data_IF_212067422610
#
_entry.id   IF_212067422610
#
_cell.length_a   1.000
_cell.length_b   1.000
_cell.length_c   1.000
_cell.angle_alpha   90.00
_cell.angle_beta   90.00
_cell.angle_gamma   90.00
#
_symmetry.space_group_name_H-M   'P 1'
#
loop_
_entity.id
_entity.type
_entity.pdbx_description
1 polymer ?
#
# COMPACT_ATOMS: atom_id res chain seq x y z
N UNK A 1 6.32 -8.96 4.05
CA UNK A 1 5.54 -8.25 3.03
C UNK A 1 4.26 -7.30 3.21
N UNK A 2 4.20 -6.04 2.19
CA UNK A 2 3.19 -5.16 2.23
C UNK A 2 2.55 -5.34 0.83
N UNK A 3 1.18 -5.11 0.75
CA UNK A 3 0.84 -4.92 -0.45
C UNK A 3 1.02 -4.88 -1.41
N UNK A 4 1.51 -3.35 -1.61
CA UNK A 4 1.93 -2.54 -2.80
C UNK A 4 3.19 -3.67 -3.48
N UNK A 5 4.29 -3.38 -2.46
CA UNK A 5 5.01 -4.45 -2.73
C UNK A 5 5.13 -6.18 -3.52
N UNK A 6 3.72 -6.67 -3.00
CA UNK A 6 3.56 -7.50 -3.35
C UNK A 6 2.85 -7.49 -4.86
N UNK A 7 1.80 -6.59 -5.25
CA UNK A 7 1.33 -5.71 -6.15
C UNK A 7 2.40 -5.70 -7.19
N UNK A 8 3.35 -5.09 -7.23
CA UNK A 8 4.40 -4.84 -7.69
C UNK A 8 5.04 -5.72 -8.45
N UNK A 9 5.52 -7.15 -7.51
CA UNK A 9 6.09 -7.84 -7.95
C UNK A 9 5.34 -8.99 -8.84
N UNK A 10 4.18 -9.22 -8.81
CA UNK A 10 3.54 -9.87 -9.55
C UNK A 10 2.79 -9.53 -10.89
N UNK A 11 2.95 -7.84 -10.69
CA UNK A 11 2.62 -7.00 -12.38
C UNK A 11 4.62 -7.44 -13.20
N UNK A 12 5.65 -6.95 -12.52
CA UNK A 12 6.70 -7.46 -12.88
C UNK A 12 6.85 -8.80 -13.54
N UNK A 13 6.26 -9.44 -12.66
CA UNK A 13 6.46 -10.76 -13.41
C UNK A 13 5.68 -11.31 -14.77
N UNK A 14 4.73 -10.85 -14.64
CA UNK A 14 3.44 -10.91 -15.78
C UNK A 14 3.76 -10.10 -17.17
N UNK A 15 4.78 -9.16 -16.79
CA UNK A 15 5.03 -8.02 -18.17
C UNK A 15 6.72 -9.22 -18.43
N UNK A 16 7.17 -9.49 -17.21
CA UNK A 16 8.75 -9.78 -18.26
C UNK A 16 8.08 -10.79 -18.25
N UNK A 17 7.15 -11.39 -18.13
CA UNK A 17 6.73 -12.89 -19.92
C UNK A 17 6.35 -12.59 -21.06
N UNK A 18 6.83 -11.15 -21.33
CA UNK A 18 6.40 -11.07 -22.95
C UNK A 18 7.30 -9.91 -23.19
N UNK A 19 7.62 -9.29 -22.10
CA UNK A 19 8.62 -8.07 -22.11
C UNK A 19 10.22 -8.10 -21.53
N UNK A 20 11.01 -7.48 -21.94
CA UNK A 20 12.33 -7.40 -21.36
C UNK A 20 12.13 -5.71 -20.38
N UNK A 21 12.08 -6.27 -19.12
CA UNK A 21 11.98 -5.75 -18.11
C UNK A 21 13.43 -5.18 -17.35
N UNK A 22 13.76 -4.08 -17.03
CA UNK A 22 14.22 -3.67 -16.11
C UNK A 22 14.15 -2.58 -14.92
N UNK A 23 14.64 -3.28 -13.96
CA UNK A 23 13.99 -2.68 -12.68
C UNK A 23 14.87 -1.94 -12.12
N UNK A 24 14.47 -0.80 -11.87
CA UNK A 24 15.03 0.15 -11.01
C UNK A 24 14.77 0.05 -9.58
N UNK A 25 15.02 -0.12 -8.14
CA UNK A 25 14.23 0.08 -7.35
C UNK A 25 15.30 0.87 -5.99
N UNK A 26 14.58 1.30 -5.19
CA UNK A 26 15.19 2.02 -3.53
C UNK A 26 15.04 0.96 -2.41
N UNK A 27 16.20 0.77 -2.35
CA UNK A 27 15.93 -0.29 -0.91
C UNK A 27 15.93 0.09 0.51
N UNK A 28 15.41 0.02 1.51
CA UNK A 28 15.72 0.51 2.78
C UNK A 28 14.99 -0.28 4.11
N UNK A 29 15.57 -0.13 5.10
CA UNK A 29 14.98 -0.78 6.42
C UNK A 29 15.55 -2.69 6.35
N UNK A 30 15.62 -3.07 6.76
CA UNK A 30 16.33 -4.45 7.06
C UNK A 30 16.45 -5.62 6.47
N UNK A 31 15.72 -5.52 5.04
CA UNK A 31 15.50 -6.34 4.25
C UNK A 31 16.78 -6.58 3.52
N UNK A 32 17.46 -7.84 3.31
CA UNK A 32 17.90 -8.22 2.89
C UNK A 32 18.44 -7.99 1.16
N UNK A 33 18.97 -7.02 0.50
CA UNK A 33 18.65 -6.37 -0.79
C UNK A 33 19.21 -7.73 -1.71
N UNK A 34 20.13 -8.65 -1.25
CA UNK A 34 20.83 -9.51 -2.08
C UNK A 34 19.51 -10.97 -2.12
N UNK A 35 19.15 -11.14 -1.23
CA UNK A 35 17.94 -12.07 -1.48
C UNK A 35 16.86 -11.91 -2.16
N UNK A 36 16.52 -10.50 -2.12
CA UNK A 36 15.46 -10.19 -3.05
C UNK A 36 15.86 -9.56 -4.29
N UNK A 37 16.99 -9.58 -4.51
CA UNK A 37 17.45 -8.83 -6.24
C UNK A 37 17.62 -10.61 -6.83
N UNK A 38 17.95 -11.52 -6.08
CA UNK A 38 18.22 -12.67 -6.72
C UNK A 38 16.31 -13.09 -7.32
N UNK A 39 15.54 -13.33 -6.44
CA UNK A 39 14.04 -13.60 -7.15
C UNK A 39 13.93 -12.85 -8.39
N UNK A 40 14.36 -11.34 -8.39
CA UNK A 40 13.88 -10.95 -9.07
C UNK A 40 14.40 -11.07 -10.36
N UNK A 41 15.78 -11.72 -10.74
CA UNK A 41 16.73 -11.87 -11.66
C UNK A 41 16.27 -12.61 -11.91
N UNK A 42 15.69 -13.85 -11.44
CA UNK A 42 14.93 -14.76 -12.13
C UNK A 42 13.77 -14.36 -13.73
N UNK A 43 13.88 -13.20 -13.49
CA UNK A 43 12.43 -12.75 -14.91
C UNK A 43 12.28 -11.48 -15.43
N UNK A 44 13.37 -10.55 -14.53
CA UNK A 44 13.78 -9.67 -14.99
C UNK A 44 15.27 -9.47 -15.83
N UNK A 45 15.39 -8.71 -16.98
CA UNK A 45 16.90 -8.43 -17.60
C UNK A 45 17.71 -8.32 -16.78
N UNK A 46 17.51 -6.89 -16.08
CA UNK A 46 18.02 -6.29 -15.04
C UNK A 46 17.37 -5.76 -14.09
N UNK A 47 18.23 -5.79 -13.02
CA UNK A 47 18.00 -5.45 -11.62
C UNK A 47 19.01 -4.79 -11.31
N UNK A 48 18.85 -2.93 -10.47
CA UNK A 48 19.35 -2.06 -10.30
C UNK A 48 18.88 -1.99 -8.83
N UNK A 49 19.55 -1.48 -7.65
CA UNK A 49 18.97 -1.13 -6.56
C UNK A 49 20.02 -0.05 -5.96
N UNK A 50 18.90 1.29 -5.32
CA UNK A 50 19.77 2.21 -4.49
C UNK A 50 19.39 2.21 -3.08
N UNK A 51 20.47 1.98 -2.75
CA UNK A 51 20.11 1.81 -0.88
C UNK A 51 19.79 2.93 -0.37
N UNK A 52 18.72 3.42 -0.39
CA UNK A 52 18.81 5.13 0.33
C UNK A 52 17.19 5.02 0.98
N UNK A 53 16.98 5.36 1.90
CA UNK A 53 15.18 5.63 2.06
C UNK A 53 15.05 6.84 1.73
N UNK A 54 13.74 7.28 1.09
CA UNK A 54 13.07 8.42 0.58
C UNK A 54 12.27 8.81 2.13
N UNK A 55 12.20 8.75 3.09
CA UNK A 55 11.82 8.76 3.91
C UNK A 55 12.43 9.94 4.99
N UNK A 56 13.89 9.37 5.23
CA UNK A 56 14.67 10.07 5.75
C UNK A 56 15.31 11.65 5.55
N UNK A 57 14.76 12.25 6.41
CA UNK A 57 15.24 13.97 6.03
C UNK A 57 15.30 14.30 7.90
N UNK A 58 16.94 15.42 8.00
CA UNK A 58 16.29 15.99 9.02
C UNK A 58 15.25 16.84 9.78
N UNK A 59 15.13 17.32 11.29
CA UNK A 59 13.97 17.60 11.96
C UNK A 59 13.58 19.31 11.21
N UNK A 60 14.68 20.02 10.74
CA UNK A 60 14.53 21.24 10.15
C UNK A 60 14.51 21.12 8.18
N UNK A 61 14.83 19.94 8.15
CA UNK A 61 14.47 19.66 6.65
C UNK A 61 13.12 19.60 6.27
N UNK A 62 12.33 19.15 7.29
CA UNK A 62 10.72 18.40 7.66
C UNK A 62 10.47 19.61 7.85
N UNK A 63 10.70 20.52 8.42
CA UNK A 63 9.90 21.97 8.89
C UNK A 63 9.65 22.63 7.78
N UNK A 64 11.26 23.13 6.92
CA UNK A 64 11.31 23.72 5.76
C UNK A 64 10.06 22.91 4.78
N UNK A 65 9.93 21.85 4.65
CA UNK A 65 9.28 20.81 3.51
C UNK A 65 7.62 21.62 3.67
N UNK A 66 7.40 21.84 4.89
CA UNK A 66 6.28 22.23 5.04
C UNK A 66 5.53 23.43 4.25
N UNK A 67 6.89 24.07 4.01
CA UNK A 67 6.59 25.54 3.17
C UNK A 67 7.05 24.83 1.16
N UNK A 68 7.25 23.79 0.73
CA UNK A 68 7.30 23.21 -0.11
C UNK A 68 6.37 23.17 -1.15
N UNK A 69 6.18 22.99 -2.24
CA UNK A 69 5.41 23.01 -3.05
C UNK A 69 4.78 21.23 -3.17
N UNK A 70 6.11 20.43 -3.13
CA UNK A 70 5.95 19.26 -3.01
C UNK A 70 5.59 18.39 -2.10
N UNK A 71 4.81 17.69 -1.68
CA UNK A 71 5.09 16.81 -0.46
C UNK A 71 6.34 15.73 -0.60
N UNK A 72 6.51 15.79 0.80
CA UNK A 72 7.74 15.72 1.30
C UNK A 72 8.23 13.61 1.20
N UNK A 73 7.37 13.28 0.66
CA UNK A 73 7.60 11.50 0.26
C UNK A 73 8.00 11.76 -1.17
N UNK A 74 7.21 12.83 -1.94
CA UNK A 74 8.22 12.98 -3.04
C UNK A 74 9.39 13.48 -4.25
N UNK A 75 10.75 13.19 -2.57
CA UNK A 75 12.35 13.56 -2.64
C UNK A 75 12.55 12.92 -4.02
N UNK A 76 13.14 13.40 -4.68
CA UNK A 76 14.02 13.25 -5.92
C UNK A 76 15.31 12.32 -5.04
N UNK A 77 15.96 11.41 -5.36
CA UNK A 77 17.37 11.18 -4.16
C UNK A 77 18.20 11.15 -5.75
N UNK A 78 19.26 12.12 -5.42
CA UNK A 78 20.36 12.12 -6.81
C UNK A 78 20.59 10.70 -7.62
N UNK A 79 21.30 9.85 -6.47
CA UNK A 79 21.97 8.21 -6.94
C UNK A 79 20.76 7.64 -7.75
N UNK A 80 19.03 7.50 -7.48
CA UNK A 80 18.45 7.35 -8.38
C UNK A 80 17.76 7.87 -9.53
N UNK A 81 18.47 9.21 -9.47
CA UNK A 81 17.96 10.26 -10.96
C UNK A 81 19.54 9.14 -11.66
N UNK A 82 20.65 9.43 -11.22
CA UNK A 82 21.42 8.95 -11.59
C UNK A 82 21.25 7.81 -12.45
N UNK A 83 21.17 6.71 -11.84
CA UNK A 83 21.05 5.42 -12.35
C UNK A 83 20.05 5.06 -13.54
N UNK A 84 18.51 6.19 -13.08
CA UNK A 84 17.57 6.34 -14.49
C UNK A 84 18.15 7.02 -15.60
N UNK A 85 18.82 7.63 -15.21
CA UNK A 85 19.44 8.53 -16.68
C UNK A 85 20.37 7.97 -17.24
N UNK A 86 21.16 6.95 -16.83
CA UNK A 86 22.43 6.32 -17.02
C UNK A 86 21.44 5.21 -17.41
N UNK A 87 20.58 4.41 -17.13
CA UNK A 87 19.58 3.24 -17.78
C UNK A 87 19.18 3.52 -18.98
N UNK A 88 18.44 4.45 -19.39
CA UNK A 88 17.73 5.61 -20.42
C UNK A 88 18.80 5.70 -21.62
N UNK A 89 20.23 6.08 -21.16
CA UNK A 89 21.49 6.34 -21.99
C UNK A 89 21.65 5.08 -22.96
N UNK A 90 21.50 3.80 -22.11
CA UNK A 90 22.52 2.52 -22.76
C UNK A 90 21.61 2.09 -23.45
N UNK A 91 20.25 2.30 -23.19
CA UNK A 91 18.98 1.39 -23.80
C UNK A 91 17.94 2.50 -23.93
N UNK A 92 17.31 2.09 -25.19
CA UNK A 92 15.95 2.39 -25.52
C UNK A 92 15.18 1.76 -25.17
N UNK A 93 14.18 2.56 -24.70
CA UNK A 93 13.05 1.84 -23.96
C UNK A 93 11.34 2.15 -24.17
N UNK A 94 10.45 1.33 -24.85
CA UNK A 94 9.65 2.08 -25.66
C UNK A 94 8.42 2.45 -24.64
N UNK A 95 8.74 1.96 -23.36
CA UNK A 95 7.82 2.20 -21.84
C UNK A 95 8.57 2.33 -20.85
N UNK A 96 8.28 3.38 -19.88
CA UNK A 96 8.76 3.89 -19.04
C UNK A 96 7.93 3.81 -17.69
N UNK A 97 7.67 3.29 -16.53
CA UNK A 97 6.81 3.17 -15.38
C UNK A 97 7.27 3.32 -14.61
N UNK A 98 6.15 4.21 -13.82
CA UNK A 98 6.67 4.66 -12.67
C UNK A 98 5.71 3.88 -11.80
N UNK A 99 6.21 3.57 -10.44
CA UNK A 99 4.96 3.03 -9.85
C UNK A 99 5.08 3.86 -8.24
N UNK A 100 4.14 3.93 -8.00
CA UNK A 100 3.84 5.25 -7.01
C UNK A 100 4.63 6.80 -7.41
N UNK A 101 3.62 7.59 -6.90
CA UNK A 101 4.18 8.88 -6.76
C UNK A 101 5.54 9.34 -6.38
N UNK A 102 6.02 8.62 -5.69
CA UNK A 102 7.60 8.74 -5.57
C UNK A 102 8.13 8.52 -6.50
N UNK A 103 7.69 7.73 -7.19
CA UNK A 103 9.10 7.60 -8.31
C UNK A 103 8.56 8.72 -9.64
N UNK A 104 7.31 8.76 -9.69
CA UNK A 104 6.85 9.49 -10.78
C UNK A 104 8.04 10.95 -11.58
N UNK A 105 8.73 11.35 -10.36
CA UNK A 105 9.86 12.53 -10.93
C UNK A 105 10.74 12.26 -11.68
N UNK A 106 11.02 10.73 -11.88
CA UNK A 106 12.39 10.16 -12.31
C UNK A 106 11.96 9.65 -14.16
N UNK A 107 10.58 9.59 -14.31
CA UNK A 107 10.12 9.20 -15.63
C UNK A 107 10.20 10.49 -16.55
N UNK A 108 11.02 11.89 -16.17
CA UNK A 108 11.07 13.16 -16.57
C UNK A 108 12.15 13.21 -17.43
N UNK A 109 13.11 12.15 -17.34
CA UNK A 109 14.12 11.53 -18.08
C UNK A 109 13.65 11.06 -19.10
N UNK A 110 12.38 10.38 -19.33
CA UNK A 110 12.09 9.48 -20.47
C UNK A 110 12.78 10.61 -21.57
N UNK A 111 13.33 9.58 -23.04
CA UNK A 111 12.64 9.90 -23.94
C UNK A 111 11.45 10.30 -24.46
N UNK A 112 11.28 11.09 -25.61
CA UNK A 112 9.68 12.08 -26.23
C UNK A 112 8.94 11.00 -26.62
N UNK A 113 9.71 9.64 -27.20
CA UNK A 113 9.16 8.60 -27.99
C UNK A 113 8.63 7.17 -27.22
N UNK A 114 9.01 7.35 -25.90
CA UNK A 114 8.76 6.32 -24.68
C UNK A 114 7.53 6.37 -23.79
N UNK A 115 6.48 6.04 -24.21
CA UNK A 115 5.08 5.73 -23.06
C UNK A 115 5.94 5.80 -21.74
N UNK A 116 5.03 7.05 -20.84
CA UNK A 116 5.29 6.86 -19.29
C UNK A 116 4.02 6.71 -18.64
N UNK A 117 3.96 5.87 -17.71
CA UNK A 117 3.34 4.91 -17.28
C UNK A 117 3.15 5.34 -15.56
N UNK A 118 2.12 5.57 -14.99
CA UNK A 118 2.33 5.72 -13.62
C UNK A 118 1.31 4.84 -13.24
N UNK A 119 1.62 3.98 -12.66
CA UNK A 119 1.35 2.74 -11.46
C UNK A 119 0.64 3.32 -10.32
N UNK A 120 -0.18 3.40 -9.18
CA UNK A 120 -0.53 4.16 -8.25
C UNK A 120 -1.50 3.17 -7.50
N UNK A 121 -1.29 2.61 -6.10
CA UNK A 121 -2.15 2.00 -5.67
C UNK A 121 -3.00 2.74 -4.36
N UNK A 122 -3.51 4.10 -4.85
CA UNK A 122 -4.32 4.80 -3.86
C UNK A 122 -4.08 6.52 -4.42
N UNK A 123 -5.37 7.31 -4.27
CA UNK A 123 -5.43 8.67 -4.48
C UNK A 123 -4.67 9.43 -2.87
N UNK A 124 -3.69 9.60 -3.18
CA UNK A 124 -2.71 10.51 -2.03
C UNK A 124 -4.16 11.64 -1.23
N UNK A 125 -4.62 12.81 -2.32
CA UNK A 125 -5.50 13.84 -2.28
C UNK A 125 -6.41 13.50 -1.52
N UNK A 126 -6.99 12.24 -2.11
CA UNK A 126 -8.55 11.60 -1.07
C UNK A 126 -8.05 11.36 0.27
N UNK A 127 -7.06 10.71 0.43
CA UNK A 127 -6.86 10.18 1.88
C UNK A 127 -6.49 11.39 2.34
N UNK A 128 -5.95 12.25 2.10
CA UNK A 128 -5.73 14.05 2.78
C UNK A 128 -6.83 14.31 2.72
N UNK A 129 -7.85 13.98 2.23
CA UNK A 129 -9.21 14.94 2.33
C UNK A 129 -9.93 14.09 3.59
N UNK A 130 -10.39 12.97 3.17
CA UNK A 130 -10.80 12.19 4.45
C UNK A 130 -9.86 12.61 5.77
N UNK A 131 -8.43 12.35 5.70
CA UNK A 131 -8.20 12.87 7.30
C UNK A 131 -8.55 14.38 7.44
N UNK A 132 -8.64 15.43 6.52
CA UNK A 132 -8.59 16.74 6.87
C UNK A 132 -10.42 16.61 7.53
N UNK A 133 -11.26 15.99 7.27
CA UNK A 133 -12.73 16.22 7.36
C UNK A 133 -12.47 14.77 8.86
N UNK A 134 -11.95 14.24 9.73
CA UNK A 134 -11.72 13.62 10.40
C UNK A 134 -11.01 14.64 11.51
N UNK A 135 -10.39 15.19 11.22
CA UNK A 135 -9.76 16.05 12.19
C UNK A 135 -10.32 17.26 12.76
N UNK A 136 -10.55 17.02 14.28
CA UNK A 136 -11.28 18.16 15.06
C UNK A 136 -10.85 19.09 16.21
N UNK A 137 -9.48 18.81 15.98
CA UNK A 137 -8.22 20.37 16.29
C UNK A 137 -7.92 21.02 15.21
N UNK A 138 -8.79 22.56 15.68
CA UNK A 138 -8.51 23.44 15.04
C UNK A 138 -7.10 23.68 14.03
N UNK A 139 -6.00 23.66 14.66
CA UNK A 139 -4.79 24.14 13.96
C UNK A 139 -4.08 22.42 13.25
N UNK A 140 -4.41 21.50 13.62
CA UNK A 140 -3.98 20.15 13.14
C UNK A 140 -5.09 20.21 11.80
N UNK A 141 -6.27 20.93 11.79
CA UNK A 141 -7.29 20.88 11.11
C UNK A 141 -6.67 21.37 9.51
N UNK A 142 -6.15 23.27 10.30
CA UNK A 142 -5.58 23.93 9.28
C UNK A 142 -4.43 23.25 8.73
N UNK A 143 -3.62 22.36 9.09
CA UNK A 143 -2.41 21.94 8.64
C UNK A 143 -2.61 20.50 7.53
N UNK A 144 -3.84 19.74 8.27
CA UNK A 144 -4.46 18.67 6.92
C UNK A 144 -5.20 19.51 5.75
N UNK A 145 -5.67 20.37 5.75
CA UNK A 145 -5.76 21.44 4.82
C UNK A 145 -5.22 21.88 3.97
N UNK A 146 -4.09 22.77 4.52
CA UNK A 146 -2.81 22.44 3.52
C UNK A 146 -2.23 21.76 2.85
N UNK A 147 -2.15 20.62 3.65
CA UNK A 147 -1.56 19.63 3.30
C UNK A 147 -2.40 19.25 2.08
N UNK A 148 -3.58 18.84 2.28
CA UNK A 148 -4.49 18.00 1.01
C UNK A 148 -4.32 19.18 -0.43
N UNK A 149 -4.41 20.82 -0.16
CA UNK A 149 -4.31 21.64 -0.82
C UNK A 149 -2.88 21.14 -2.04
N UNK A 150 -1.85 21.43 -1.05
CA UNK A 150 -0.55 20.91 -1.93
C UNK A 150 -0.56 19.38 -2.72
N UNK A 151 -0.84 18.65 -1.73
CA UNK A 151 -1.02 16.94 -2.59
C UNK A 151 -2.08 16.93 -3.67
N UNK A 152 -2.67 17.94 -3.71
CA UNK A 152 -4.00 17.84 -4.59
C UNK A 152 -3.66 18.25 -5.91
N UNK A 153 -2.70 19.52 -6.00
CA UNK A 153 -2.16 20.54 -6.90
C UNK A 153 -0.73 19.36 -7.95
N UNK A 154 -0.01 18.97 -6.46
CA UNK A 154 0.87 18.09 -6.63
C UNK A 154 0.62 16.87 -7.84
N UNK A 155 -0.34 16.02 -7.12
CA UNK A 155 -1.01 14.69 -7.65
C UNK A 155 -1.59 15.18 -9.04
N UNK A 156 -2.64 16.43 -9.45
CA UNK A 156 -2.98 16.79 -9.97
C UNK A 156 -1.70 17.18 -11.16
N UNK A 157 -0.53 17.52 -11.26
CA UNK A 157 0.53 17.75 -12.16
C UNK A 157 1.53 16.67 -12.56
N UNK A 158 1.17 15.64 -11.58
CA UNK A 158 1.85 14.26 -11.96
C UNK A 158 1.14 13.48 -12.54
N UNK A 159 -0.06 13.59 -12.78
CA UNK A 159 -1.22 12.76 -13.54
C UNK A 159 -1.31 12.98 -14.84
N UNK A 160 -1.15 14.56 -15.56
CA UNK A 160 -1.38 15.25 -16.64
C UNK A 160 0.23 14.69 -17.22
N UNK A 161 1.01 14.76 -16.61
CA UNK A 161 2.48 14.48 -17.65
C UNK A 161 2.69 12.85 -17.83
N UNK A 162 2.14 11.96 -17.13
CA UNK A 162 1.50 10.65 -18.25
C UNK A 162 0.78 10.28 -19.17
N UNK A 163 1.37 9.65 -19.44
CA UNK A 163 0.33 9.06 -20.87
C UNK A 163 -0.51 7.90 -20.66
N UNK A 164 -0.36 7.24 -19.40
CA UNK A 164 -1.46 6.57 -18.54
C UNK A 164 -0.90 6.15 -17.36
N UNK A 165 -2.50 6.39 -16.86
CA UNK A 165 -2.04 6.45 -15.14
C UNK A 165 -3.35 5.12 -14.49
N UNK A 166 -2.41 4.38 -14.06
CA UNK A 166 -3.40 3.04 -13.46
C UNK A 166 -3.61 3.18 -12.08
N UNK A 167 -4.85 3.22 -11.65
CA UNK A 167 -5.96 2.85 -10.45
C UNK A 167 -6.01 1.72 -9.80
N UNK A 168 -6.07 1.43 -8.54
CA UNK A 168 -6.66 -0.38 -8.06
C UNK A 168 -7.72 -0.02 -7.95
N UNK A 169 -8.52 0.86 -8.03
CA UNK A 169 -10.04 1.08 -7.76
C UNK A 169 -10.78 2.03 -8.45
N UNK A 170 -11.84 1.68 -8.54
CA UNK A 170 -12.64 2.84 -9.33
C UNK A 170 -13.09 4.57 -8.47
N UNK A 171 -13.51 4.25 -7.01
CA UNK A 171 -13.00 5.06 -6.54
C UNK A 171 -11.68 5.95 -6.16
N UNK A 172 -10.57 5.46 -6.91
CA UNK A 172 -9.29 5.98 -6.54
C UNK A 172 -9.09 6.60 -7.80
N UNK A 173 -9.83 6.24 -9.09
CA UNK A 173 -9.87 6.31 -10.21
C UNK A 173 -11.05 8.07 -10.18
N UNK A 174 -12.02 7.92 -9.85
CA UNK A 174 -12.69 8.92 -9.97
C UNK A 174 -12.35 10.23 -8.90
N UNK A 175 -11.30 9.41 -8.03
CA UNK A 175 -10.75 11.02 -7.47
C UNK A 175 -10.09 11.27 -8.05
N UNK A 176 -9.02 11.05 -9.09
CA UNK A 176 -7.96 11.55 -9.88
C UNK A 176 -8.63 12.16 -11.03
N UNK A 177 -9.77 11.57 -11.66
CA UNK A 177 -10.70 12.14 -12.62
C UNK A 177 -11.32 13.78 -12.56
N UNK A 178 -11.65 13.77 -11.15
CA UNK A 178 -11.70 14.94 -10.19
C UNK A 178 -10.61 16.07 -10.49
N UNK A 179 -9.16 15.73 -10.25
CA UNK A 179 -7.72 16.18 -10.35
C UNK A 179 -8.10 17.22 -11.27
N UNK A 180 -8.12 15.92 -12.71
CA UNK A 180 -8.19 16.07 -14.43
C UNK A 180 -9.35 17.16 -14.55
N UNK A 181 -10.27 17.52 -14.25
CA UNK A 181 -11.62 18.25 -14.59
C UNK A 181 -12.16 17.26 -15.54
N UNK A 182 -12.40 15.80 -15.23
CA UNK A 182 -12.82 14.66 -16.04
C UNK A 182 -12.10 14.69 -17.51
N UNK A 183 -10.78 14.81 -17.45
CA UNK A 183 -10.13 14.17 -18.59
C UNK A 183 -10.15 13.12 -18.34
N UNK A 184 -10.64 12.08 -18.93
CA UNK A 184 -10.65 10.38 -18.99
C UNK A 184 -9.89 9.47 -19.26
N UNK A 185 -9.07 10.47 -20.67
CA UNK A 185 -8.87 9.60 -21.51
C UNK A 185 -7.33 8.63 -21.26
N UNK A 186 -6.94 9.23 -19.84
CA UNK A 186 -5.80 8.19 -19.86
C UNK A 186 -5.76 7.56 -18.24
N UNK A 187 -6.57 7.35 -17.67
CA UNK A 187 -6.84 7.03 -16.19
C UNK A 187 -7.74 5.68 -16.38
N UNK A 188 -6.72 4.62 -16.24
CA UNK A 188 -7.47 3.10 -15.88
C UNK A 188 -7.32 2.33 -14.79
N UNK A 189 -8.10 1.48 -14.58
CA UNK A 189 -8.16 0.53 -13.41
C UNK A 189 -7.61 -0.60 -13.45
N UNK A 190 -6.90 -0.87 -12.76
CA UNK A 190 -5.87 -2.52 -12.71
C UNK A 190 -5.97 -2.59 -11.35
N UNK A 191 -6.93 -3.31 -11.12
CA UNK A 191 -7.42 -3.84 -9.68
C UNK A 191 -6.05 -4.92 -9.14
N UNK A 192 -6.32 -5.06 -8.09
CA UNK A 192 -5.65 -6.00 -7.20
C UNK A 192 -6.30 -7.67 -7.63
N UNK A 193 -4.91 -8.37 -7.49
CA UNK A 193 -5.57 -9.73 -7.52
C UNK A 193 -4.69 -10.46 -6.56
N UNK A 194 -5.43 -11.68 -6.32
CA UNK A 194 -4.82 -12.58 -5.38
C UNK A 194 -4.09 -13.92 -5.47
N UNK A 195 -3.06 -14.38 -5.68
CA UNK A 195 -2.28 -15.95 -6.05
C UNK A 195 -3.35 -16.62 -5.85
N UNK A 196 -4.36 -17.29 -6.47
CA UNK A 196 -5.06 -18.34 -5.78
C UNK A 196 -4.09 -19.63 -6.35
N UNK A 197 -3.11 -19.74 -6.36
CA UNK A 197 -2.44 -21.11 -6.40
C UNK A 197 -1.39 -21.39 -5.09
N UNK A 198 -1.40 -20.27 -4.74
CA UNK A 198 -0.54 -19.96 -3.13
C UNK A 198 -1.90 -19.87 -2.03
N UNK A 199 -2.50 -19.12 -2.85
CA UNK A 199 -3.49 -18.74 -1.44
C UNK A 199 -4.87 -19.67 -1.60
N UNK A 200 -4.88 -20.86 -1.16
CA UNK A 200 -5.91 -21.90 -1.50
C UNK A 200 -6.25 -22.94 -0.55
N UNK A 201 -7.52 -23.30 -0.76
CA UNK A 201 -8.44 -23.67 0.54
C UNK A 201 -7.53 -25.19 1.05
N UNK A 202 -7.67 -25.77 2.11
CA UNK A 202 -7.57 -26.96 2.95
C UNK A 202 -5.48 -26.59 3.48
N UNK A 203 -4.90 -25.74 3.43
CA UNK A 203 -3.95 -25.57 4.13
C UNK A 203 -4.14 -25.91 6.17
N UNK A 204 -5.23 -25.70 6.18
CA UNK A 204 -5.59 -25.52 7.64
C UNK A 204 -7.06 -26.14 8.00
N UNK A 205 -7.05 -26.67 8.83
CA UNK A 205 -8.65 -27.12 9.49
C UNK A 205 -9.28 -25.68 9.80
N UNK A 206 -10.62 -25.27 9.69
CA UNK A 206 -11.43 -24.11 10.55
C UNK A 206 -11.96 -24.71 11.79
N UNK A 207 -11.82 -23.71 12.58
CA UNK A 207 -11.80 -24.23 13.92
C UNK A 207 -13.15 -23.08 14.26
N UNK A 208 -14.14 -23.77 15.03
CA UNK A 208 -15.46 -23.11 15.03
C UNK A 208 -15.34 -21.89 16.79
N UNK A 209 -15.80 -20.78 16.03
CA UNK A 209 -15.63 -19.61 16.89
C UNK A 209 -14.08 -18.69 16.82
N UNK A 210 -13.53 -19.13 16.10
CA UNK A 210 -12.50 -18.22 15.46
C UNK A 210 -12.63 -17.16 14.88
N UNK A 211 -12.24 -16.10 15.38
CA UNK A 211 -12.06 -14.91 14.44
C UNK A 211 -10.35 -14.54 14.25
N UNK A 212 -10.10 -14.12 12.85
CA UNK A 212 -8.95 -13.48 12.65
C UNK A 212 -9.00 -12.03 11.62
N UNK A 213 -7.69 -11.44 12.56
CA UNK A 213 -7.66 -10.22 11.79
C UNK A 213 -6.31 -10.22 11.46
N UNK A 214 -5.71 -10.23 9.83
CA UNK A 214 -4.53 -9.98 9.66
C UNK A 214 -4.10 -8.54 9.20
N UNK A 215 -2.87 -8.34 9.75
CA UNK A 215 -2.25 -6.75 9.63
C UNK A 215 -1.30 -6.33 10.59
N UNK A 216 -0.28 -6.05 10.31
CA UNK A 216 0.28 -4.77 11.23
C UNK A 216 -0.36 -3.59 12.12
N UNK A 217 -0.42 -3.75 13.18
CA UNK A 217 -0.85 -2.55 13.99
C UNK A 217 -0.13 -1.38 13.78
N UNK A 218 1.15 -1.64 13.34
CA UNK A 218 2.18 -0.33 13.51
C UNK A 218 1.77 0.69 12.37
N UNK A 219 0.63 0.35 11.39
CA UNK A 219 -0.05 1.11 10.12
C UNK A 219 -1.47 1.24 10.82
N UNK A 220 -1.71 2.63 11.02
CA UNK A 220 -3.13 3.57 12.06
C UNK A 220 -4.02 3.35 11.46
N UNK A 221 -4.32 2.60 10.23
CA UNK A 221 -5.65 2.33 9.85
C UNK A 221 -5.94 0.62 10.29
N UNK A 222 -4.79 -0.07 10.42
CA UNK A 222 -5.12 -1.25 11.38
C UNK A 222 -5.66 -1.33 12.41
N UNK A 223 -4.45 -0.06 13.68
CA UNK A 223 -4.60 0.22 14.65
C UNK A 223 -6.31 0.62 14.99
N UNK A 224 -6.27 1.64 14.51
CA UNK A 224 -8.03 2.27 14.29
C UNK A 224 -8.85 1.45 14.03
N UNK A 225 -9.58 0.71 13.21
CA UNK A 225 -9.86 -0.78 13.01
C UNK A 225 -9.94 -1.41 14.33
N UNK A 226 -8.62 -2.13 14.99
CA UNK A 226 -8.83 -2.96 15.94
C UNK A 226 -9.36 -2.07 17.21
N UNK A 227 -8.83 -1.27 17.30
CA UNK A 227 -9.32 -0.23 18.83
C UNK A 227 -10.90 -0.16 18.39
N UNK A 228 -11.54 0.21 17.17
CA UNK A 228 -13.00 -0.30 17.21
C UNK A 228 -13.60 -0.99 17.59
N UNK A 229 -13.24 -2.12 16.71
CA UNK A 229 -13.69 -3.54 16.66
C UNK A 229 -13.71 -4.11 17.89
N UNK A 230 -12.63 -3.90 19.13
CA UNK A 230 -12.27 -4.63 20.26
C UNK A 230 -13.27 -3.52 20.93
N UNK A 231 -14.06 -2.60 20.99
CA UNK A 231 -14.42 -1.60 22.11
C UNK A 231 -16.06 -2.01 21.54
N UNK A 232 -16.49 -1.50 20.28
CA UNK A 232 -17.48 -1.55 19.83
C UNK A 232 -18.10 -2.82 19.32
N UNK A 233 -17.64 -3.76 18.74
CA UNK A 233 -18.29 -4.55 18.34
C UNK A 233 -17.73 -6.28 18.69
N UNK A 234 -16.60 -6.32 19.07
CA UNK A 234 -16.55 -7.67 20.14
C UNK A 234 -16.97 -8.28 20.93
N UNK A 235 -17.59 -7.02 21.89
CA UNK A 235 -18.14 -7.63 23.20
C UNK A 235 -19.60 -8.04 22.78
N UNK A 236 -20.10 -7.61 21.83
CA UNK A 236 -21.59 -7.58 21.37
C UNK A 236 -21.46 -9.24 20.80
N UNK A 237 -20.23 -9.70 20.07
CA UNK A 237 -19.90 -11.29 19.83
C UNK A 237 -20.26 -12.06 20.49
N UNK A 238 -19.29 -11.60 21.59
CA UNK A 238 -18.74 -12.41 22.91
C UNK A 238 -20.12 -12.30 23.51
N UNK A 239 -20.81 -11.67 23.42
CA UNK A 239 -22.25 -12.11 24.42
C UNK A 239 -23.32 -12.90 23.36
N UNK A 240 -23.13 -13.09 22.21
CA UNK A 240 -23.97 -14.19 21.20
C UNK A 240 -23.26 -15.49 20.80
N UNK A 241 -21.92 -15.35 21.38
CA UNK A 241 -20.79 -16.69 20.97
C UNK A 241 -20.30 -17.12 21.95
N UNK A 242 -20.31 -17.74 22.79
CA UNK A 242 -19.53 -18.23 24.04
C UNK A 242 -18.44 -18.97 23.64
N UNK A 243 -17.24 -18.68 24.17
CA UNK A 243 -16.25 -19.10 23.67
C UNK A 243 -15.81 -18.82 22.25
N UNK A 244 -16.18 -17.41 21.91
CA UNK A 244 -15.35 -16.85 20.66
C UNK A 244 -13.92 -16.34 21.16
N UNK A 245 -12.95 -16.39 20.43
CA UNK A 245 -11.99 -15.89 20.46
C UNK A 245 -11.11 -15.08 19.07
N UNK A 246 -10.22 -14.16 19.61
CA UNK A 246 -9.88 -13.32 18.27
C UNK A 246 -8.65 -13.56 18.16
N UNK A 247 -7.94 -13.96 16.73
CA UNK A 247 -6.24 -13.84 16.55
C UNK A 247 -6.12 -12.81 15.86
N UNK A 248 -5.06 -11.63 16.14
CA UNK A 248 -4.75 -10.48 15.42
C UNK A 248 -2.98 -10.73 14.82
N UNK A 249 -3.14 -11.03 14.01
CA UNK A 249 -1.88 -11.31 12.97
C UNK A 249 -0.63 -10.12 12.87
N UNK A 250 0.61 -10.11 12.79
CA UNK A 250 1.31 -8.74 12.12
C UNK A 250 1.99 -8.18 13.23
N UNK A 251 3.00 -7.05 12.99
CA UNK A 251 3.66 -6.64 13.92
C UNK A 251 2.82 -5.42 14.88
N UNK A 252 3.34 -5.37 16.08
CA UNK A 252 3.17 -4.58 16.84
C UNK A 252 3.54 -3.97 18.25
N UNK A 253 5.00 -3.92 17.11
CA UNK A 253 6.55 -3.02 17.84
C UNK A 253 5.82 -1.78 17.63
N UNK A 254 6.48 -0.90 18.88
CA UNK A 254 6.21 0.50 18.97
C UNK A 254 4.68 1.08 18.86
N UNK A 255 3.84 -0.03 18.95
CA UNK A 255 2.20 0.09 19.14
C UNK A 255 1.95 0.69 20.99
N UNK A 256 1.29 1.70 21.04
CA UNK A 256 0.68 0.94 22.76
C UNK A 256 -0.60 0.67 22.44
N UNK A 257 -0.47 -0.51 22.76
CA UNK A 257 -1.52 -1.51 23.31
C UNK A 257 -2.44 -1.12 24.30
N UNK A 258 -2.34 -0.60 25.25
CA UNK A 258 -2.99 0.08 26.50
C UNK A 258 -4.18 0.54 26.23
N UNK A 259 -4.58 1.45 24.96
CA UNK A 259 -5.60 1.70 24.35
C UNK A 259 -6.51 0.58 23.63
N UNK A 260 -6.54 -0.35 23.96
CA UNK A 260 -6.80 -1.61 22.96
C UNK A 260 -7.74 -2.57 23.89
N UNK A 261 -8.93 -3.09 23.93
CA UNK A 261 -10.16 -3.18 25.00
C UNK A 261 -8.82 -5.06 24.95
N UNK A 262 -8.11 -4.97 25.35
CA UNK A 262 -7.81 -6.86 25.41
C UNK A 262 -7.68 -7.33 26.36
N UNK A 263 -8.72 -8.72 26.17
CA UNK A 263 -8.70 -9.54 26.90
C UNK A 263 -8.19 -11.12 26.99
N UNK A 264 -8.09 -11.84 28.12
CA UNK A 264 -8.12 -13.28 27.63
C UNK A 264 -8.16 -13.97 26.54
N UNK A 265 -9.52 -14.01 25.67
CA UNK A 265 -10.02 -13.96 24.38
C UNK A 265 -9.09 -13.38 23.00
N UNK A 266 -8.25 -12.66 23.39
CA UNK A 266 -7.51 -12.08 22.61
C UNK A 266 -6.11 -12.37 22.39
N UNK A 267 -5.42 -12.84 21.01
CA UNK A 267 -4.35 -13.53 21.35
C UNK A 267 -3.70 -12.07 20.05
N UNK A 268 -2.64 -11.71 20.80
CA UNK A 268 -1.54 -10.90 19.40
C UNK A 268 -0.32 -11.80 19.20
N UNK A 269 -0.23 -12.35 18.06
CA UNK A 269 0.49 -13.01 17.46
C UNK A 269 1.93 -12.71 17.31
N UNK A 270 1.66 -10.88 17.26
CA UNK A 270 3.08 -10.51 16.56
C UNK A 270 3.39 -10.92 15.21
N UNK A 271 4.37 -11.16 14.56
CA UNK A 271 5.28 -11.70 12.94
C UNK A 271 4.84 -12.69 12.91
N UNK A 272 4.31 -13.35 11.65
CA UNK A 272 4.06 -14.78 11.69
C UNK A 272 4.60 -15.34 10.59
N UNK A 273 5.30 -16.31 9.97
CA UNK A 273 5.98 -16.85 9.27
C UNK A 273 5.27 -17.11 8.00
N UNK A 274 4.03 -17.69 8.14
CA UNK A 274 3.09 -17.80 7.33
C UNK A 274 1.64 -17.25 7.53
N UNK A 275 1.33 -16.21 7.39
CA UNK A 275 -0.21 -15.90 7.61
C UNK A 275 -1.33 -16.47 7.30
N UNK A 276 -1.16 -17.01 6.43
CA UNK A 276 -2.51 -18.07 5.43
C UNK A 276 -2.66 -19.55 6.76
N UNK A 277 -2.09 -19.81 7.55
CA UNK A 277 -2.38 -20.78 8.44
C UNK A 277 -2.77 -20.04 9.55
N UNK A 278 -3.09 -19.11 10.36
CA UNK A 278 -4.03 -18.64 11.31
C UNK A 278 -4.87 -17.94 10.49
N UNK A 279 -5.40 -17.52 9.41
CA UNK A 279 -6.47 -16.82 8.42
C UNK A 279 -7.51 -18.41 8.13
N UNK A 280 -6.29 -19.69 7.01
CA UNK A 280 -7.23 -20.99 7.10
C UNK A 280 -7.53 -22.03 8.18
N UNK A 281 -7.34 -21.41 9.95
CA UNK A 281 -7.57 -22.07 11.00
C UNK A 281 -9.00 -21.35 11.40
N UNK A 282 -9.39 -19.62 11.01
CA UNK A 282 -10.06 -19.14 11.44
C UNK A 282 -11.70 -19.51 10.67
N UNK A 283 -12.78 -19.24 11.37
CA UNK A 283 -13.86 -19.24 10.92
C UNK A 283 -14.87 -18.31 10.09
N UNK A 284 -13.66 -17.26 10.34
CA UNK A 284 -14.49 -15.92 9.88
C UNK A 284 -13.20 -14.82 10.06
N UNK A 285 -12.85 -14.47 9.18
CA UNK A 285 -11.88 -13.48 8.97
C UNK A 285 -12.32 -12.04 9.31
N UNK A 286 -11.92 -10.99 10.08
CA UNK A 286 -12.88 -9.81 9.96
C UNK A 286 -12.00 -8.83 9.62
N UNK A 287 -12.42 -7.63 8.97
CA UNK A 287 -11.82 -6.80 7.97
C UNK A 287 -12.28 -5.21 8.61
N UNK A 288 -12.23 -4.71 9.52
CA UNK A 288 -13.15 -3.77 10.44
C UNK A 288 -12.74 -2.30 9.67
N UNK A 289 -12.01 -2.29 8.30
CA UNK A 289 -11.13 -1.12 8.14
C UNK A 289 -11.79 0.53 7.57
N UNK A 290 -12.02 1.11 8.27
CA UNK A 290 -12.94 2.18 8.31
C UNK A 290 -12.61 3.58 7.53
N UNK A 291 -11.00 3.27 7.38
CA UNK A 291 -10.13 4.59 6.61
C UNK A 291 -9.50 3.87 5.71
N UNK A 292 -8.72 4.73 4.19
CA UNK A 292 -7.83 4.60 3.94
C UNK A 292 -8.46 3.76 2.11
N UNK A 293 -7.71 4.12 1.27
CA UNK A 293 -8.32 4.06 -0.14
C UNK A 293 -7.71 2.27 -0.53
N UNK A 294 -8.08 2.44 -1.61
CA UNK A 294 -7.24 0.83 -2.60
C UNK A 294 -8.18 -0.34 -1.85
N UNK A 295 -7.42 -1.82 -2.73
CA UNK A 295 -8.27 -3.02 -2.57
C UNK A 295 -7.88 -3.33 -1.29
N UNK A 296 -8.35 -4.00 -0.38
CA UNK A 296 -7.86 -4.85 0.87
C UNK A 296 -7.35 -6.15 0.40
N UNK A 297 -6.00 -6.40 0.04
CA UNK A 297 -5.30 -7.40 -0.05
C UNK A 297 -6.28 -8.88 0.74
N UNK A 298 -6.20 -8.53 2.27
CA UNK A 298 -6.46 -9.34 3.42
C UNK A 298 -7.91 -10.25 2.83
N UNK A 299 -8.50 -9.02 2.43
CA UNK A 299 -10.06 -9.72 2.03
C UNK A 299 -9.77 -10.82 0.51
N UNK A 300 -9.11 -10.26 -0.38
CA UNK A 300 -8.64 -11.00 -1.09
C UNK A 300 -7.95 -12.80 -0.68
N UNK A 301 -7.10 -12.60 -0.19
CA UNK A 301 -6.13 -13.85 0.39
C UNK A 301 -7.31 -14.64 1.29
N UNK A 302 -7.92 -14.03 2.58
CA UNK A 302 -9.35 -14.56 3.25
C UNK A 302 -10.12 -15.52 2.15
N UNK A 303 -10.86 -15.12 1.50
CA UNK A 303 -11.68 -15.15 0.07
C UNK A 303 -10.63 -16.47 -0.68
N UNK A 304 -9.68 -16.20 -1.00
CA UNK A 304 -8.74 -17.41 -1.42
C UNK A 304 -8.91 -18.63 -0.90
N UNK A 305 -8.03 -18.19 0.13
CA UNK A 305 -8.14 -19.45 1.02
C UNK A 305 -8.82 -20.26 1.79
N UNK A 306 -10.22 -19.81 1.35
CA UNK A 306 -11.46 -20.40 1.80
C UNK A 306 -12.56 -19.82 2.57
N UNK A 307 -11.92 -18.85 3.79
CA UNK A 307 -11.93 -18.07 5.03
C UNK A 307 -13.44 -17.11 4.49
N UNK A 308 -14.51 -17.16 5.54
CA UNK A 308 -15.02 -16.09 5.37
C UNK A 308 -15.06 -14.80 5.85
N UNK A 309 -15.21 -13.78 5.21
CA UNK A 309 -15.01 -12.32 5.50
C UNK A 309 -15.67 -11.52 5.78
N UNK A 310 -15.85 -11.38 6.94
CA UNK A 310 -16.60 -10.15 7.15
C UNK A 310 -15.79 -8.58 7.43
N UNK A 311 -16.40 -7.84 6.48
CA UNK A 311 -15.48 -6.36 6.55
C UNK A 311 -16.87 -5.22 6.76
N UNK A 312 -16.46 -3.61 6.86
CA UNK A 312 -17.12 -2.67 6.85
C UNK A 312 -17.32 -2.23 5.40
N UNK A 313 -18.72 -1.43 5.26
CA UNK A 313 -19.10 -0.84 3.56
C UNK A 313 -17.92 0.13 3.19
#
# INVERSE_FOLDING_TARGET
DNGSKLRVYHLLRSLAARHRVTLLSLTFGTADPVVGNTILMDFCAEVQTVAQSPFECSAVARALRFFSPVPVVNRTIPAMHYQVTRALARCSYDVVIASTKGMASYTRSAPFHAIRVLEEHNSLSRQMWERYQQEKEPVQRLRCWVSWQKTRRYEASVLRRHHLVTMVSEEDRNACLLLLRNDTGHVEVVPNGVDCAHNRPGLAQPRPGRLVFNGSLTYSANYDAMRWFLAEVYPRVKAQVPGVTLTITGSTSGVDLANLALDDSVTLTGFVEDVRIPVAEASVAVAPIRQGGGTRLKILEAMALGTPVVATA
#
